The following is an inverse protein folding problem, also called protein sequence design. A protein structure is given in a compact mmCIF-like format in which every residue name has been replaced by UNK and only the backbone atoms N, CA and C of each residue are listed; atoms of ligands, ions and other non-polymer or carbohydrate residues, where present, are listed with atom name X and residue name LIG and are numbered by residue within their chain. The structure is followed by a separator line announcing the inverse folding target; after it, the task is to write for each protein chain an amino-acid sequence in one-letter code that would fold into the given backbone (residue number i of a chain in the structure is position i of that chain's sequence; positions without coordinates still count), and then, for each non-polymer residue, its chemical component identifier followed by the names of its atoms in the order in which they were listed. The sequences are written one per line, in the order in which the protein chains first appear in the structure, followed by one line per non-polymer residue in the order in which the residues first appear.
data_IF_725500398817
#
_entry.id   IF_725500398817
#
_cell.length_a   1.000
_cell.length_b   1.000
_cell.length_c   1.000
_cell.angle_alpha   90.00
_cell.angle_beta   90.00
_cell.angle_gamma   90.00
#
_symmetry.space_group_name_H-M   'P 1'
#
loop_
_entity.id
_entity.type
_entity.pdbx_description
1 polymer ?
#
# COMPACT_ATOMS: atom_id res chain seq x y z
N UNK A 1 -23.13 12.43 1.23
CA UNK A 1 -21.48 12.47 1.82
C UNK A 1 -20.90 12.87 1.06
N UNK A 2 -20.01 13.89 1.78
CA UNK A 2 -19.29 14.51 1.16
C UNK A 2 -17.67 13.87 0.67
N UNK A 3 -16.81 13.96 -0.45
CA UNK A 3 -15.22 13.62 -0.74
C UNK A 3 -14.51 13.91 0.74
N UNK A 4 -14.38 14.81 1.34
CA UNK A 4 -14.12 14.70 3.04
C UNK A 4 -14.65 14.23 3.70
N UNK A 5 -15.86 13.77 3.95
CA UNK A 5 -16.28 12.72 4.54
C UNK A 5 -16.19 11.52 4.16
N UNK A 6 -16.04 11.31 3.26
CA UNK A 6 -16.18 9.91 3.11
C UNK A 6 -14.37 9.58 3.22
N UNK A 7 -13.55 10.28 2.63
CA UNK A 7 -12.25 10.26 3.34
C UNK A 7 -11.47 10.24 4.59
N UNK A 8 -12.45 10.79 5.75
CA UNK A 8 -12.11 11.51 7.08
C UNK A 8 -12.78 9.98 7.61
N UNK A 9 -14.05 9.34 7.24
CA UNK A 9 -14.50 8.09 7.76
C UNK A 9 -13.29 6.14 7.57
N UNK A 10 -12.81 6.76 5.62
CA UNK A 10 -12.22 5.92 5.71
C UNK A 10 -10.71 5.54 6.33
N UNK A 11 -10.18 7.49 6.52
CA UNK A 11 -9.08 7.10 7.26
C UNK A 11 -9.10 6.66 8.73
N UNK A 12 -10.27 6.84 9.25
CA UNK A 12 -10.56 6.38 10.93
C UNK A 12 -10.21 4.54 10.80
N UNK A 13 -11.55 4.59 9.97
CA UNK A 13 -11.34 3.03 9.86
C UNK A 13 -10.04 1.90 9.41
N UNK A 14 -9.50 2.54 8.83
CA UNK A 14 -8.15 1.88 7.98
C UNK A 14 -7.03 1.83 9.69
N UNK A 15 -6.70 3.09 9.87
CA UNK A 15 -6.25 3.30 10.88
C UNK A 15 -6.27 2.26 12.67
N UNK A 16 -8.05 2.22 12.90
CA UNK A 16 -8.41 1.59 13.59
C UNK A 16 -7.85 -0.31 13.38
N UNK A 17 -8.14 -0.21 12.09
CA UNK A 17 -8.03 -1.77 11.38
C UNK A 17 -6.33 -2.20 11.56
N UNK A 18 -5.43 -1.33 11.20
CA UNK A 18 -4.03 -1.70 10.94
C UNK A 18 -3.59 -1.79 12.48
N UNK A 19 -4.09 -0.86 13.36
CA UNK A 19 -3.42 -1.20 15.13
C UNK A 19 -4.31 -1.83 15.44
N UNK A 20 -5.63 -3.01 15.15
CA UNK A 20 -6.24 -4.16 15.37
C UNK A 20 -5.06 -5.31 14.85
N UNK A 21 -4.84 -4.91 13.79
CA UNK A 21 -4.34 -6.13 13.32
C UNK A 21 -2.11 -6.07 13.87
N UNK A 22 -1.73 -5.29 14.45
CA UNK A 22 -0.81 -5.32 14.95
C UNK A 22 -1.17 -5.83 16.88
N UNK A 23 -1.78 -5.35 17.55
CA UNK A 23 -2.13 -5.81 18.76
C UNK A 23 -2.46 -7.30 18.43
N UNK A 24 -3.38 -7.85 17.65
CA UNK A 24 -3.10 -9.43 17.30
C UNK A 24 -1.80 -9.63 17.54
N UNK A 25 -1.09 -9.45 17.09
CA UNK A 25 0.47 -10.44 16.97
C UNK A 25 0.77 -10.52 18.17
N UNK A 26 1.43 -11.68 18.57
CA UNK A 26 2.03 -12.30 19.71
C UNK A 26 2.74 -11.14 20.70
N UNK A 27 3.36 -11.08 21.89
CA UNK A 27 4.34 -10.46 22.69
C UNK A 27 5.39 -11.16 22.62
N UNK A 28 5.69 -11.51 21.04
CA UNK A 28 7.24 -12.37 21.14
C UNK A 28 8.32 -11.58 21.34
N UNK A 29 8.19 -10.20 20.29
CA UNK A 29 9.14 -9.28 20.14
C UNK A 29 8.23 -7.90 20.04
N UNK A 30 8.62 -7.21 21.26
CA UNK A 30 7.51 -5.81 21.26
C UNK A 30 7.95 -4.80 20.87
N UNK A 31 9.54 -4.68 20.77
CA UNK A 31 10.82 -3.58 20.07
C UNK A 31 10.30 -3.35 18.58
N UNK A 32 9.96 -4.50 18.45
CA UNK A 32 9.94 -4.71 16.36
C UNK A 32 8.24 -4.16 16.43
N UNK A 33 7.35 -5.09 17.38
CA UNK A 33 6.35 -4.46 17.08
C UNK A 33 5.53 -3.08 17.10
N UNK A 34 6.66 -2.66 18.29
CA UNK A 34 6.67 -0.57 18.54
C UNK A 34 7.37 -0.21 17.53
N UNK A 35 8.10 -0.97 16.84
CA UNK A 35 8.93 0.21 15.45
C UNK A 35 7.86 -0.03 14.11
N UNK A 36 7.37 -1.34 13.98
CA UNK A 36 6.11 -1.47 12.82
C UNK A 36 4.59 -0.32 13.24
N UNK A 37 4.70 -0.79 14.48
CA UNK A 37 3.24 -0.21 14.81
C UNK A 37 3.48 1.79 14.13
N UNK A 38 5.20 2.23 15.30
CA UNK A 38 5.19 3.71 14.71
C UNK A 38 5.46 4.15 13.05
N UNK A 39 6.05 3.32 12.33
CA UNK A 39 6.22 3.24 11.01
C UNK A 39 5.09 3.21 10.19
N UNK A 40 4.53 2.95 10.65
CA UNK A 40 2.87 2.36 9.71
C UNK A 40 1.76 2.87 10.34
N UNK A 41 1.97 3.43 11.98
CA UNK A 41 0.63 4.18 11.95
C UNK A 41 1.17 6.40 11.90
N UNK A 42 2.00 6.22 11.77
CA UNK A 42 2.34 8.02 11.79
C UNK A 42 2.19 8.81 10.73
N UNK A 43 0.64 8.30 10.06
CA UNK A 43 -0.35 9.28 9.78
C UNK A 43 0.03 9.15 8.09
N UNK A 44 -0.75 9.92 7.70
CA UNK A 44 -0.62 9.70 5.93
C UNK A 44 -1.68 10.24 5.65
N UNK A 45 -2.21 10.64 4.24
CA UNK A 45 -3.30 10.74 2.95
C UNK A 45 -4.33 9.50 3.07
N UNK A 46 -3.56 8.16 3.51
CA UNK A 46 -4.28 6.69 2.81
C UNK A 46 -4.93 6.98 1.96
N UNK A 47 -4.30 7.13 1.20
CA UNK A 47 -4.86 7.07 -0.37
C UNK A 47 -4.97 5.32 -1.00
N UNK A 48 -4.22 4.72 -0.82
CA UNK A 48 -4.10 3.43 -1.01
C UNK A 48 -5.46 2.94 -0.66
N UNK A 49 -5.60 3.05 0.57
CA UNK A 49 -6.68 2.19 1.65
C UNK A 49 -8.21 2.56 0.93
N UNK A 50 -8.34 4.06 0.80
CA UNK A 50 -9.18 5.06 -0.22
C UNK A 50 -9.75 4.42 -1.22
N UNK A 51 -8.68 4.03 -2.12
CA UNK A 51 -9.16 3.45 -3.14
C UNK A 51 -9.67 2.21 -3.34
N UNK A 52 -9.12 1.05 -2.26
CA UNK A 52 -9.97 0.09 -1.91
C UNK A 52 -11.17 0.50 -1.56
N UNK A 53 -11.39 1.23 -0.88
CA UNK A 53 -12.94 0.85 -0.26
C UNK A 53 -14.11 1.98 -1.45
N UNK A 54 -13.70 3.28 -1.89
CA UNK A 54 -14.07 4.26 -3.06
C UNK A 54 -14.67 3.26 -3.79
N UNK A 55 -13.86 1.95 -4.61
CA UNK A 55 -13.78 1.13 -5.67
C UNK A 55 -15.31 0.17 -4.66
N UNK A 56 -14.63 -0.76 -4.15
CA UNK A 56 -15.34 -1.31 -2.95
C UNK A 56 -16.74 -0.92 -3.03
N UNK A 57 -17.22 -0.13 -2.44
CA UNK A 57 -18.44 0.42 -2.24
C UNK A 57 -19.37 1.06 -3.45
N UNK A 58 -18.68 1.77 -4.23
CA UNK A 58 -19.18 1.61 -5.93
C UNK A 58 -19.71 0.47 -6.25
N UNK A 59 -19.12 -0.70 -6.52
CA UNK A 59 -19.52 -2.17 -6.78
C UNK A 59 -20.69 -2.51 -5.29
N UNK A 60 -20.58 -1.95 -3.97
CA UNK A 60 -21.77 -2.46 -3.50
C UNK A 60 -21.41 -3.44 -2.54
N UNK A 61 -20.09 -3.58 -2.16
CA UNK A 61 -19.07 -4.29 -1.62
C UNK A 61 -19.32 -3.73 0.43
N UNK A 62 -19.16 -4.33 1.22
CA UNK A 62 -19.52 -3.97 2.37
C UNK A 62 -18.18 -3.43 2.64
N UNK A 63 -17.95 -2.26 3.73
CA UNK A 63 -16.42 -1.89 4.09
C UNK A 63 -15.86 -2.98 4.93
N UNK A 64 -16.60 -3.89 5.95
CA UNK A 64 -15.83 -5.08 6.34
C UNK A 64 -15.07 -6.01 5.90
N UNK A 65 -15.41 -6.18 4.44
CA UNK A 65 -14.69 -7.15 3.41
C UNK A 65 -13.61 -6.49 2.52
N UNK A 66 -13.73 -4.73 3.12
CA UNK A 66 -12.63 -4.65 2.00
C UNK A 66 -11.44 -3.83 3.20
N UNK A 67 -11.72 -3.78 4.62
CA UNK A 67 -10.72 -3.94 5.77
C UNK A 67 -9.20 -4.41 5.50
N UNK A 68 -9.06 -6.17 5.18
CA UNK A 68 -8.46 -6.65 4.89
C UNK A 68 -7.29 -6.04 4.01
N UNK A 69 -7.86 -6.09 2.58
CA UNK A 69 -7.68 -5.53 1.15
C UNK A 69 -7.08 -3.96 1.36
N UNK A 70 -7.59 -3.13 1.94
CA UNK A 70 -7.12 -1.84 2.46
C UNK A 70 -6.04 -1.86 3.16
N UNK A 71 -5.95 -2.78 4.42
CA UNK A 71 -4.75 -2.90 5.40
C UNK A 71 -3.65 -3.46 4.71
N UNK A 72 -3.73 -4.11 3.80
CA UNK A 72 -2.83 -4.91 3.19
C UNK A 72 -1.61 -4.85 2.39
N UNK A 73 -2.75 -3.57 1.15
CA UNK A 73 -1.60 -2.08 0.22
C UNK A 73 -1.00 -1.58 1.30
N UNK A 74 -1.32 -1.10 2.25
CA UNK A 74 -0.90 0.30 3.18
C UNK A 74 -0.08 -0.30 3.93
N UNK A 75 0.01 -1.74 4.68
CA UNK A 75 1.69 -2.14 5.23
C UNK A 75 2.30 -2.20 3.79
N UNK A 76 1.97 -2.97 2.49
CA UNK A 76 3.06 -2.76 1.38
C UNK A 76 3.97 -0.99 1.66
N UNK A 77 3.24 -0.21 1.34
CA UNK A 77 2.76 1.02 1.23
C UNK A 77 3.94 1.83 2.41
N UNK A 78 3.59 1.63 3.76
CA UNK A 78 4.60 1.60 4.67
C UNK A 78 5.90 1.07 5.19
N UNK A 79 5.79 -0.65 4.71
CA UNK A 79 7.20 -1.01 4.49
C UNK A 79 8.41 -0.05 3.85
N UNK A 80 7.51 -0.21 2.38
CA UNK A 80 8.83 0.79 1.85
C UNK A 80 9.24 1.95 1.79
N UNK A 81 8.13 2.72 2.99
CA UNK A 81 9.17 4.08 3.32
C UNK A 81 10.05 4.17 4.44
N UNK A 82 9.32 2.82 5.10
CA UNK A 82 10.38 2.61 6.36
C UNK A 82 12.24 1.94 5.59
N UNK A 83 11.68 1.24 4.74
CA UNK A 83 13.35 0.89 3.89
C UNK A 83 14.16 2.22 3.11
N UNK A 84 13.35 3.33 2.57
CA UNK A 84 13.66 4.42 1.58
C UNK A 84 14.28 5.40 2.62
N UNK A 85 13.51 5.04 3.85
CA UNK A 85 14.09 6.38 5.10
C UNK A 85 15.86 5.98 5.37
N UNK A 86 16.08 4.68 5.04
CA UNK A 86 16.96 4.06 5.45
C UNK A 86 18.84 4.59 4.87
N UNK A 87 19.97 4.65 5.40
CA UNK A 87 20.71 5.06 5.03
C UNK A 87 21.34 4.56 3.88
N UNK A 88 20.98 3.53 3.67
CA UNK A 88 21.85 2.57 2.26
C UNK A 88 20.30 4.00 0.89
N UNK A 89 19.88 3.98 1.09
CA UNK A 89 18.54 4.70 0.45
C UNK A 89 18.83 5.83 0.67
N UNK A 90 17.45 6.61 0.35
CA UNK A 90 17.09 8.22 0.46
C UNK A 90 17.82 9.31 1.94
N UNK A 91 18.26 8.26 2.99
CA UNK A 91 18.97 8.28 4.13
C UNK A 91 18.58 9.87 4.86
N UNK A 92 16.98 9.55 4.75
CA UNK A 92 16.11 10.69 5.67
C UNK A 92 15.90 10.40 6.80
N UNK A 93 16.37 11.58 8.06
CA UNK A 93 16.05 11.77 9.00
C UNK A 93 14.39 11.59 9.55
N UNK A 94 13.74 12.49 8.89
CA UNK A 94 12.29 13.20 9.00
C UNK A 94 11.23 12.80 7.83
N UNK A 95 10.50 12.15 8.46
CA UNK A 95 9.66 11.71 7.63
C UNK A 95 7.37 12.48 8.62
N UNK A 96 7.11 13.09 7.75
CA UNK A 96 5.80 13.49 8.33
C UNK A 96 6.48 14.51 9.29
N UNK A 97 7.45 15.03 9.14
CA UNK A 97 7.82 15.82 10.59
C UNK A 97 7.96 15.38 12.18
N UNK A 98 7.93 13.75 12.05
CA UNK A 98 8.91 12.78 13.22
C UNK A 98 10.05 12.52 12.52
N UNK A 99 10.73 11.45 13.39
CA UNK A 99 11.84 10.88 12.86
C UNK A 99 11.78 9.67 12.30
N UNK A 100 12.23 9.29 11.85
CA UNK A 100 12.47 8.11 10.59
C UNK A 100 12.73 6.84 11.56
N UNK A 101 11.96 5.77 11.10
CA UNK A 101 11.60 4.37 11.95
C UNK A 101 13.31 4.25 12.66
N UNK A 102 14.34 4.10 11.44
CA UNK A 102 15.85 3.81 12.06
C UNK A 102 16.55 5.01 12.84
N UNK A 103 15.57 6.21 12.88
CA UNK A 103 16.42 7.75 14.12
C UNK A 103 16.05 7.06 15.36
N UNK A 104 14.40 7.07 15.44
CA UNK A 104 13.58 6.32 16.47
C UNK A 104 14.02 5.32 16.74
N UNK A 105 14.38 4.33 16.57
CA UNK A 105 14.59 3.21 17.18
C UNK A 105 16.06 2.81 16.77
N UNK A 106 16.69 2.23 15.54
CA UNK A 106 17.62 1.93 15.16
C UNK A 106 17.88 1.01 13.19
N UNK A 107 18.93 1.28 12.24
CA UNK A 107 18.17 0.24 11.08
C UNK A 107 18.21 -1.15 11.14
N UNK A 108 18.54 -1.97 12.09
CA UNK A 108 18.59 -3.26 11.99
C UNK A 108 16.91 -3.33 12.60
N UNK A 109 16.16 -2.76 13.36
CA UNK A 109 15.11 -2.68 13.56
C UNK A 109 14.30 -1.96 12.91
N UNK A 110 14.53 -1.27 12.25
CA UNK A 110 13.64 -0.78 11.09
C UNK A 110 14.13 -1.52 9.53
N UNK A 111 14.76 -1.96 9.25
CA UNK A 111 14.95 -3.06 8.32
C UNK A 111 13.90 -4.33 8.43
N UNK A 112 13.81 -4.85 9.82
CA UNK A 112 13.27 -5.68 10.41
C UNK A 112 11.98 -5.38 10.45
N UNK A 113 11.43 -4.07 10.32
CA UNK A 113 9.79 -3.86 10.68
C UNK A 113 9.30 -3.67 9.26
N UNK A 114 10.21 -3.17 7.98
CA UNK A 114 9.41 -3.03 6.91
C UNK A 114 9.77 -4.55 6.23
N UNK A 115 10.49 -5.85 6.86
CA UNK A 115 10.16 -6.95 6.25
C UNK A 115 9.49 -7.81 6.89
N UNK A 116 8.93 -7.90 7.77
CA UNK A 116 7.61 -8.05 9.01
C UNK A 116 6.45 -7.51 8.34
N UNK A 117 6.12 -6.25 8.05
CA UNK A 117 4.81 -5.34 7.58
C UNK A 117 4.90 -6.07 6.29
N UNK A 118 5.60 -6.45 5.18
CA UNK A 118 5.77 -6.53 3.99
C UNK A 118 5.02 -7.84 3.94
N UNK A 119 5.36 -9.43 4.72
CA UNK A 119 4.63 -10.43 5.27
C UNK A 119 3.48 -10.19 5.77
N UNK A 120 3.26 -9.45 6.89
CA UNK A 120 1.78 -9.15 6.72
C UNK A 120 1.13 -8.61 6.33
N UNK A 121 1.29 -8.14 5.07
CA UNK A 121 0.32 -7.47 4.20
C UNK A 121 -0.23 -8.93 3.47
N UNK A 122 0.56 -9.90 3.32
CA UNK A 122 -0.01 -11.29 2.39
C UNK A 122 -0.49 -11.93 3.85
N UNK A 123 -0.33 -12.09 4.62
CA UNK A 123 -0.50 -12.84 6.20
C UNK A 123 -2.01 -12.02 6.11
N UNK A 124 -2.88 -10.87 6.05
CA UNK A 124 -3.96 -10.21 6.36
C UNK A 124 -4.63 -10.44 5.12
N UNK A 125 -4.12 -10.81 3.21
CA UNK A 125 -5.32 -10.99 2.22
C UNK A 125 -5.54 -12.22 2.67
N UNK A 126 -4.53 -13.31 3.06
CA UNK A 126 -4.11 -15.30 3.18
C UNK A 126 -5.95 -14.91 4.04
N UNK A 127 -6.13 -14.22 5.61
CA UNK A 127 -6.40 -14.81 7.07
C UNK A 127 -8.10 -14.07 6.58
N UNK A 128 -7.98 -13.04 6.04
CA UNK A 128 -8.72 -11.76 5.92
C UNK A 128 -10.40 -12.96 5.50
N UNK A 129 -11.72 -12.60 6.64
CA UNK A 129 -12.76 -13.28 6.08
C UNK A 129 -13.60 -13.16 4.93
N UNK A 130 -13.47 -14.12 4.04
CA UNK A 130 -14.01 -13.76 3.13
C UNK A 130 -15.32 -15.35 2.56
N UNK A 131 -16.84 -14.64 2.05
CA UNK A 131 -17.48 -15.43 1.13
C UNK A 131 -16.86 -16.95 0.89
N UNK A 132 -17.01 -17.87 0.38
CA UNK A 132 -17.01 -18.81 -0.30
C UNK A 132 -16.57 -18.86 -1.47
N UNK A 133 -17.62 -18.46 -2.02
CA UNK A 133 -17.65 -17.76 -3.37
C UNK A 133 -16.85 -16.97 -3.90
N UNK A 134 -15.48 -16.27 -2.94
CA UNK A 134 -14.66 -15.18 -3.61
C UNK A 134 -13.20 -16.10 -3.28
N UNK A 135 -13.44 -16.91 -2.50
CA UNK A 135 -12.05 -17.95 -2.15
C UNK A 135 -10.74 -17.67 -3.97
N UNK A 136 -11.29 -17.79 -5.08
CA UNK A 136 -10.95 -17.78 -5.85
C UNK A 136 -10.09 -16.21 -6.06
N UNK A 137 -11.11 -15.05 -5.94
CA UNK A 137 -10.10 -14.00 -5.81
C UNK A 137 -9.63 -13.85 -4.67
N UNK A 138 -9.41 -14.45 -3.42
CA UNK A 138 -7.86 -14.50 -2.70
C UNK A 138 -6.72 -14.44 -3.13
N UNK A 139 -6.53 -15.58 -4.18
CA UNK A 139 -5.35 -15.77 -5.02
C UNK A 139 -5.48 -15.08 -5.88
N UNK A 140 -6.17 -14.47 -6.56
CA UNK A 140 -5.88 -13.14 -7.30
C UNK A 140 -5.56 -11.76 -6.63
N UNK A 141 -6.14 -12.05 -5.72
CA UNK A 141 -6.24 -10.23 -4.77
C UNK A 141 -4.00 -11.15 -4.38
N UNK A 142 -3.52 -11.40 -3.84
CA UNK A 142 -2.48 -12.20 -3.28
C UNK A 142 -1.53 -12.33 -4.40
N UNK A 143 -1.95 -12.62 -5.93
CA UNK A 143 -0.83 -12.49 -7.13
C UNK A 143 -0.83 -10.66 -7.19
N UNK A 144 -1.61 -10.19 -7.67
CA UNK A 144 -1.81 -8.58 -7.57
C UNK A 144 -0.90 -7.86 -6.81
N UNK A 145 -1.26 -7.75 -5.56
CA UNK A 145 -0.39 -7.39 -4.57
C UNK A 145 1.06 -7.76 -4.97
N UNK A 146 1.43 -9.23 -4.68
CA UNK A 146 2.68 -9.38 -5.25
C UNK A 146 3.65 -8.79 -6.53
N UNK A 147 2.77 -9.04 -7.17
CA UNK A 147 3.29 -8.09 -8.88
C UNK A 147 3.54 -6.42 -8.87
N UNK A 148 2.30 -6.34 -8.16
CA UNK A 148 2.60 -4.74 -7.68
C UNK A 148 3.91 -4.61 -6.79
N UNK A 149 4.02 -5.18 -5.83
CA UNK A 149 5.02 -4.48 -4.50
C UNK A 149 6.32 -5.56 -5.19
N UNK A 150 6.59 -6.36 -6.19
CA UNK A 150 7.94 -6.70 -6.52
C UNK A 150 8.78 -5.89 -7.69
N UNK A 151 9.55 -6.81 -8.09
CA UNK A 151 10.63 -6.43 -8.88
C UNK A 151 9.67 -5.95 -10.82
N UNK A 152 8.28 -6.47 -10.65
CA UNK A 152 7.53 -5.93 -12.17
C UNK A 152 6.95 -4.44 -11.65
N UNK A 153 6.99 -4.33 -10.54
CA UNK A 153 6.05 -3.04 -9.85
C UNK A 153 7.03 -2.16 -8.66
N UNK A 154 6.68 -2.11 -7.73
CA UNK A 154 7.38 -0.82 -7.14
C UNK A 154 8.83 -0.98 -6.86
N UNK A 155 9.31 -2.27 -6.18
CA UNK A 155 10.72 -2.42 -6.20
C UNK A 155 11.39 -1.97 -7.19
N UNK A 156 11.05 -2.81 -8.45
CA UNK A 156 11.88 -2.60 -9.42
C UNK A 156 11.54 -0.80 -10.27
N UNK A 157 10.25 -0.12 -9.70
CA UNK A 157 10.57 1.25 -10.19
C UNK A 157 11.51 1.92 -9.11
N UNK A 158 12.04 1.49 -7.99
CA UNK A 158 12.64 2.12 -7.18
C UNK A 158 14.09 1.75 -7.44
N UNK A 159 14.62 0.52 -7.79
CA UNK A 159 15.55 0.65 -8.57
C UNK A 159 15.72 1.40 -10.04
N UNK A 160 14.67 1.49 -10.45
CA UNK A 160 15.12 2.60 -12.14
C UNK A 160 15.29 4.03 -11.11
N UNK A 161 14.80 4.37 -10.36
CA UNK A 161 14.84 5.45 -9.51
C UNK A 161 16.41 5.76 -8.61
N UNK A 162 16.60 5.00 -8.76
CA UNK A 162 18.52 4.75 -7.64
C UNK A 162 18.88 4.79 -9.11
N UNK A 163 18.70 4.22 -10.25
CA UNK A 163 19.81 3.79 -11.18
C UNK A 163 19.49 5.33 -12.04
N UNK A 164 18.44 6.14 -12.06
CA UNK A 164 18.73 7.14 -12.77
C UNK A 164 19.28 8.60 -12.08
N UNK A 165 19.21 8.15 -10.58
CA UNK A 165 20.12 9.40 -9.58
C UNK A 165 21.63 9.76 -10.35
N UNK A 166 21.74 11.29 -10.26
CA UNK A 166 22.75 11.99 -10.77
C UNK A 166 22.72 11.86 -12.54
N UNK A 167 22.01 11.38 -13.39
CA UNK A 167 21.67 11.40 -14.67
C UNK A 167 20.62 12.28 -14.97
N UNK A 168 20.55 12.61 -16.49
CA UNK A 168 19.33 13.06 -17.10
C UNK A 168 18.51 11.87 -17.89
N UNK A 169 17.53 11.70 -17.64
CA UNK A 169 16.78 10.99 -18.02
C UNK A 169 15.79 11.40 -19.01
N UNK A 170 15.38 10.64 -19.76
CA UNK A 170 14.15 10.90 -20.79
C UNK A 170 13.14 11.04 -20.32
N UNK A 171 11.67 11.65 -20.73
CA UNK A 171 10.54 11.65 -20.37
C UNK A 171 9.57 10.44 -20.23
N UNK A 172 10.23 9.44 -21.24
CA UNK A 172 9.57 7.91 -21.20
C UNK A 172 10.65 7.45 -20.30
N UNK A 173 11.25 7.43 -19.54
CA UNK A 173 12.26 6.27 -18.32
C UNK A 173 11.31 7.11 -17.41
N UNK A 174 11.52 8.20 -17.09
CA UNK A 174 10.40 9.26 -15.60
C UNK A 174 9.07 8.17 -15.49
N UNK A 175 8.44 8.69 -16.85
CA UNK A 175 7.07 7.79 -16.91
C UNK A 175 7.21 6.35 -16.52
N UNK A 176 8.08 5.47 -17.03
CA UNK A 176 8.36 4.08 -16.70
C UNK A 176 8.66 3.92 -14.76
N UNK A 177 9.68 4.94 -14.24
CA UNK A 177 9.89 5.18 -13.29
C UNK A 177 8.79 5.35 -12.00
N UNK A 178 7.48 6.30 -12.52
CA UNK A 178 6.90 6.73 -11.66
C UNK A 178 5.45 5.53 -12.30
N UNK A 179 5.57 4.92 -12.86
CA UNK A 179 4.55 3.70 -13.22
C UNK A 179 4.95 2.86 -12.56
N UNK A 180 5.84 2.32 -12.22
CA UNK A 180 5.97 1.54 -11.33
C UNK A 180 6.50 1.39 -9.78
N UNK A 181 7.46 2.89 -9.55
CA UNK A 181 8.05 3.14 -8.09
C UNK A 181 6.02 3.42 -7.39
N UNK A 182 5.68 4.06 -7.91
CA UNK A 182 4.13 4.52 -7.35
C UNK A 182 2.41 3.59 -8.38
N UNK A 183 2.27 4.27 -9.29
CA UNK A 183 1.42 4.07 -10.41
C UNK A 183 0.78 1.86 -9.95
N UNK A 184 2.02 1.34 -9.93
CA UNK A 184 1.45 -0.23 -9.38
C UNK A 184 0.76 -0.69 -8.44
N UNK A 185 0.86 0.38 -7.31
CA UNK A 185 0.22 -0.37 -6.31
C UNK A 185 -0.84 0.58 -5.95
N UNK A 186 -1.56 1.81 -6.62
CA UNK A 186 -2.72 2.16 -7.24
C UNK A 186 -3.15 1.73 -7.37
N UNK A 187 -2.81 1.30 -8.79
CA UNK A 187 -3.65 0.19 -9.93
C UNK A 187 -3.83 -1.43 -8.95
N UNK A 188 -3.13 -1.49 -8.06
CA UNK A 188 -3.26 -2.86 -7.41
C UNK A 188 -4.20 -2.34 -6.02
N UNK A 189 -4.55 -1.43 -5.89
CA UNK A 189 -5.58 -1.07 -4.61
C UNK A 189 -7.04 -0.89 -5.42
N UNK A 190 -7.27 -0.43 -6.51
CA UNK A 190 -7.78 -0.37 -7.33
C UNK A 190 -8.54 -1.84 -7.68
N UNK A 191 -8.03 -2.35 -8.12
CA UNK A 191 -7.66 -4.14 -7.99
C UNK A 191 -8.63 -5.05 -6.82
N UNK A 192 -7.61 -4.82 -5.71
CA UNK A 192 -7.88 -5.56 -5.02
C UNK A 192 -9.40 -4.77 -4.05
N UNK A 193 -10.08 -3.88 -4.42
CA UNK A 193 -11.52 -3.33 -4.10
C UNK A 193 -12.07 -4.09 -5.21
N UNK A 194 -12.26 -3.64 -6.21
CA UNK A 194 -12.69 -4.90 -7.43
C UNK A 194 -13.00 -6.39 -6.99
N UNK A 195 -11.93 -6.47 -6.72
CA UNK A 195 -12.01 -8.50 -6.33
C UNK A 195 -12.47 -8.34 -4.70
N UNK A 196 -12.73 -7.54 -4.05
CA UNK A 196 -13.79 -8.06 -2.76
C UNK A 196 -15.47 -8.50 -3.76
N UNK A 197 -15.71 -8.06 -4.88
CA UNK A 197 -17.14 -8.38 -5.54
C UNK A 197 -16.91 -9.98 -6.38
N UNK A 198 -17.85 -10.71 -6.20
CA UNK A 198 -17.43 -11.79 -6.77
C UNK A 198 -17.83 -11.91 -8.64
N UNK A 199 -18.49 -10.82 -8.93
CA UNK A 199 -19.08 -11.37 -10.37
C UNK A 199 -19.22 -9.38 -10.75
N UNK A 200 -17.74 -9.10 -11.29
CA UNK A 200 -17.40 -7.60 -11.74
C UNK A 200 -17.69 -7.94 -13.53
N UNK A 201 -18.39 -7.08 -13.95
CA UNK A 201 -18.59 -6.80 -15.19
C UNK A 201 -16.97 -6.25 -16.02
N UNK A 202 -16.82 -7.54 -16.68
CA UNK A 202 -15.27 -6.87 -17.66
C UNK A 202 -15.23 -5.95 -17.96
N UNK A 203 -16.18 -5.25 -18.57
CA UNK A 203 -16.02 -3.91 -19.03
C UNK A 203 -15.73 -2.89 -17.64
N UNK A 204 -16.68 -3.05 -16.46
CA UNK A 204 -16.37 -2.13 -15.61
C UNK A 204 -14.53 -2.20 -15.13
N UNK A 205 -14.36 -3.64 -15.12
CA UNK A 205 -12.97 -4.01 -14.52
C UNK A 205 -11.68 -3.15 -15.22
N UNK A 206 -12.16 -3.11 -16.99
CA UNK A 206 -11.54 -2.46 -17.94
C UNK A 206 -10.95 -1.19 -17.50
N UNK A 207 -12.09 -0.46 -17.36
CA UNK A 207 -12.60 1.04 -17.19
C UNK A 207 -11.96 1.66 -15.62
N UNK A 208 -11.99 0.64 -14.76
CA UNK A 208 -11.49 0.60 -13.60
C UNK A 208 -9.57 0.87 -13.57
N UNK A 209 -9.48 -0.05 -14.28
CA UNK A 209 -7.89 -0.10 -14.63
C UNK A 209 -6.99 1.06 -15.43
N UNK A 210 -8.33 1.61 -16.59
CA UNK A 210 -7.77 2.81 -16.93
C UNK A 210 -8.03 3.84 -16.35
N UNK A 211 -8.55 4.07 -15.23
CA UNK A 211 -8.82 4.97 -14.74
C UNK A 211 -7.61 5.17 -13.07
N UNK A 212 -7.29 3.93 -12.97
CA UNK A 212 -5.96 3.44 -11.88
C UNK A 212 -5.12 4.41 -12.83
N UNK A 213 -5.13 3.57 -13.83
CA UNK A 213 -3.58 3.88 -14.40
C UNK A 213 -3.11 5.83 -14.58
N UNK A 214 -4.52 6.18 -15.26
CA UNK A 214 -4.53 7.43 -15.05
C UNK A 214 -3.99 8.25 -13.88
N UNK A 215 -4.86 7.74 -12.79
CA UNK A 215 -4.65 8.27 -11.74
C UNK A 215 -2.73 8.42 -11.04
N UNK A 216 -1.97 7.25 -11.15
CA UNK A 216 -1.55 6.33 -10.77
C UNK A 216 -0.41 7.68 -11.32
N UNK A 217 -0.36 8.45 -12.71
CA UNK A 217 0.26 9.05 -13.49
C UNK A 217 0.21 10.60 -13.09
N UNK A 218 -0.81 11.00 -12.56
CA UNK A 218 -1.75 12.30 -11.86
C UNK A 218 -1.25 12.64 -10.49
N UNK A 219 -1.34 11.57 -9.76
CA UNK A 219 -0.69 11.66 -8.96
C UNK A 219 0.83 12.26 -8.57
N UNK A 220 1.92 11.63 -9.40
CA UNK A 220 3.60 11.97 -9.51
C UNK A 220 3.32 13.28 -9.85
N UNK A 221 3.00 14.00 -11.38
CA UNK A 221 2.89 15.41 -11.70
C UNK A 221 2.68 16.04 -10.43
N UNK A 222 1.62 15.39 -9.06
CA UNK A 222 1.01 16.94 -8.39
C UNK A 222 2.26 16.98 -7.36
N UNK A 223 2.77 15.64 -6.81
CA UNK A 223 4.19 15.63 -5.91
C UNK A 223 5.70 16.18 -6.62
N UNK A 224 5.57 16.13 -7.62
CA UNK A 224 7.24 16.83 -8.25
C UNK A 224 6.82 18.21 -8.43
#
# INVERSE_FOLDING_TARGET
MTLDDFSRLHRRRIDDCLSAQLEALPAMAPRLRDAMKYGLLLGGKRVRPFLVYAVGEMLGVPSERLDGPAAAVECIHAYSLLHDDLPAMDNDDLRRGQPTVHKAFDEGTAILAGDALQTLAFSILADHPLPDALLANRVRMLSALARASGYLGMCGGQALDLEAEGRRISLAELEQVHRHKTGALIECAVTLGALCKADVEPATLAALQTYAAAIGLAFQVQDD
#
